data_IF_636829455111
#
_entry.id   IF_636829455111
#
_cell.length_a   1.000
_cell.length_b   1.000
_cell.length_c   1.000
_cell.angle_alpha   90.00
_cell.angle_beta   90.00
_cell.angle_gamma   90.00
#
_symmetry.space_group_name_H-M   'P 1'
#
loop_
_entity.id
_entity.type
_entity.pdbx_description
1 polymer ?
#
# COMPACT_ATOMS: atom_id res chain seq x y z
N UNK A 1 17.53 21.43 -3.69
CA UNK A 1 18.17 20.39 -3.39
C UNK A 1 17.62 19.16 -4.24
N UNK A 2 18.07 18.28 -4.08
CA UNK A 2 17.66 16.97 -4.79
C UNK A 2 18.36 15.77 -4.40
N UNK A 3 17.62 15.16 -5.14
CA UNK A 3 18.15 13.21 -4.47
C UNK A 3 19.03 13.07 -5.03
N UNK A 4 19.84 11.78 -4.28
CA UNK A 4 20.97 11.82 -4.68
C UNK A 4 21.42 10.18 -5.64
N UNK A 5 22.14 10.30 -6.38
CA UNK A 5 21.91 8.82 -7.36
C UNK A 5 21.64 8.23 -6.62
N UNK A 6 22.09 7.39 -5.64
CA UNK A 6 22.18 6.18 -4.96
C UNK A 6 20.56 5.92 -4.42
N UNK A 7 20.35 6.97 -4.01
CA UNK A 7 18.82 7.01 -3.57
C UNK A 7 17.72 6.74 -4.83
N UNK A 8 18.10 7.44 -5.61
CA UNK A 8 17.00 7.37 -6.87
C UNK A 8 17.20 5.69 -7.49
N UNK A 9 18.74 5.27 -7.29
CA UNK A 9 18.41 3.71 -7.87
C UNK A 9 18.21 2.74 -7.12
N UNK A 10 18.08 3.47 -5.48
CA UNK A 10 17.92 1.85 -4.35
C UNK A 10 16.21 2.30 -4.74
N UNK A 11 15.14 3.36 -4.75
CA UNK A 11 14.01 3.56 -4.68
C UNK A 11 13.47 2.86 -5.76
N UNK A 12 14.25 3.09 -7.54
CA UNK A 12 13.42 2.35 -8.67
C UNK A 12 13.75 0.75 -8.45
N UNK A 13 14.67 0.36 -8.14
CA UNK A 13 15.02 -1.40 -7.08
C UNK A 13 13.96 -1.68 -6.64
N UNK A 14 13.39 -1.61 -5.78
CA UNK A 14 12.80 -1.25 -4.71
C UNK A 14 11.17 -1.51 -5.26
N UNK A 15 11.04 -0.29 -5.79
CA UNK A 15 9.61 -0.47 -6.86
C UNK A 15 9.53 -1.32 -8.06
N UNK A 16 10.93 -2.16 -8.74
CA UNK A 16 10.78 -2.82 -9.49
C UNK A 16 10.32 -4.12 -8.67
N UNK A 17 10.73 -4.82 -7.09
CA UNK A 17 10.21 -5.61 -6.52
C UNK A 17 9.00 -6.17 -6.62
N UNK A 18 8.47 -4.46 -5.64
CA UNK A 18 7.19 -4.49 -5.53
C UNK A 18 6.21 -4.61 -6.64
N UNK A 19 6.76 -4.10 -7.41
CA UNK A 19 5.91 -4.64 -9.06
C UNK A 19 5.91 -5.98 -9.67
N UNK A 20 6.80 -6.23 -9.10
CA UNK A 20 7.10 -7.98 -9.54
C UNK A 20 6.06 -8.79 -8.94
N UNK A 21 6.05 -8.63 -7.57
CA UNK A 21 5.59 -9.75 -6.70
C UNK A 21 3.86 -9.49 -6.61
N UNK A 22 3.65 -7.66 -6.83
CA UNK A 22 2.29 -7.79 -6.55
C UNK A 22 1.82 -7.33 -7.83
N UNK A 23 2.13 -6.87 -9.17
CA UNK A 23 1.87 -6.98 -10.59
C UNK A 23 0.57 -6.16 -10.58
N UNK A 24 -0.49 -6.21 -9.64
CA UNK A 24 -1.62 -5.49 -9.71
C UNK A 24 -1.77 -4.66 -8.29
N UNK A 25 -2.91 -3.86 -8.42
CA UNK A 25 -3.49 -3.56 -6.77
C UNK A 25 -3.85 -4.44 -6.12
N UNK A 26 -3.09 -4.33 -4.54
CA UNK A 26 -2.90 -5.04 -3.81
C UNK A 26 -4.77 -5.36 -3.82
N UNK A 27 -5.38 -4.46 -3.50
CA UNK A 27 -6.97 -4.24 -3.50
C UNK A 27 -7.54 -5.62 -4.26
N UNK A 28 -7.22 -5.38 -5.35
CA UNK A 28 -7.93 -6.78 -6.13
C UNK A 28 -7.54 -7.99 -5.70
N UNK A 29 -7.23 -7.96 -4.57
CA UNK A 29 -6.96 -9.46 -4.14
C UNK A 29 -7.58 -9.87 -3.04
N UNK A 30 -7.70 -8.59 -2.08
CA UNK A 30 -8.55 -8.66 -0.62
C UNK A 30 -9.91 -8.17 -1.02
N UNK A 31 -10.30 -7.43 -1.96
CA UNK A 31 -11.71 -6.88 -1.90
C UNK A 31 -12.39 -8.29 -3.01
N UNK A 32 -13.61 -7.89 -2.85
CA UNK A 32 -14.66 -8.81 -3.15
C UNK A 32 -15.29 -7.83 -4.89
N UNK A 33 -15.27 -8.63 -5.85
CA UNK A 33 -15.34 -8.00 -7.25
C UNK A 33 -15.99 -6.98 -6.34
N UNK A 34 -17.54 -6.60 -6.19
CA UNK A 34 -18.03 -5.79 -5.71
C UNK A 34 -17.71 -4.49 -5.04
N UNK A 35 -16.81 -5.01 -4.38
CA UNK A 35 -16.18 -4.38 -3.34
C UNK A 35 -15.32 -3.45 -4.27
N UNK A 36 -14.78 -4.47 -5.19
CA UNK A 36 -14.07 -3.78 -6.26
C UNK A 36 -14.35 -2.07 -7.29
N UNK A 37 -15.65 -3.00 -7.54
CA UNK A 37 -16.23 -2.38 -8.51
C UNK A 37 -16.66 -0.76 -8.16
N UNK A 38 -17.03 -1.02 -6.53
CA UNK A 38 -17.14 0.57 -6.52
C UNK A 38 -16.18 1.51 -6.00
N UNK A 39 -14.71 1.07 -5.55
CA UNK A 39 -13.05 1.58 -5.73
C UNK A 39 -13.19 1.76 -7.53
N UNK A 40 -13.36 1.23 -8.57
CA UNK A 40 -13.66 1.33 -9.76
C UNK A 40 -13.87 3.14 -10.04
N UNK A 41 -14.97 3.09 -9.52
CA UNK A 41 -16.63 4.14 -9.81
C UNK A 41 -15.53 5.31 -9.04
N UNK A 42 -15.71 5.00 -8.03
CA UNK A 42 -15.15 6.10 -7.09
C UNK A 42 -13.59 6.83 -7.52
N UNK A 43 -12.58 5.80 -7.80
CA UNK A 43 -11.14 6.09 -8.40
C UNK A 43 -11.27 6.71 -9.54
N UNK A 44 -12.09 6.61 -10.97
CA UNK A 44 -12.16 7.19 -11.64
C UNK A 44 -10.89 6.59 -12.47
N UNK A 45 -10.42 7.57 -13.55
CA UNK A 45 -9.00 7.32 -14.15
C UNK A 45 -7.81 6.85 -13.18
N UNK A 46 -7.61 6.82 -11.81
CA UNK A 46 -7.14 6.81 -10.89
C UNK A 46 -6.51 5.59 -10.53
N UNK A 47 -7.76 4.71 -11.11
CA UNK A 47 -7.89 3.39 -10.82
C UNK A 47 -6.56 2.49 -11.27
N UNK A 48 -5.89 2.93 -12.41
CA UNK A 48 -4.98 2.77 -13.72
C UNK A 48 -3.47 3.06 -13.15
N UNK A 49 -3.90 3.88 -12.02
CA UNK A 49 -2.25 4.37 -11.77
C UNK A 49 -1.65 3.41 -10.35
N UNK A 50 -0.57 2.85 -10.07
CA UNK A 50 -0.66 2.18 -9.08
C UNK A 50 0.83 2.45 -8.43
N UNK A 51 0.55 3.16 -7.27
CA UNK A 51 1.66 3.83 -6.27
C UNK A 51 2.07 2.28 -5.45
N UNK A 52 3.10 2.43 -5.43
CA UNK A 52 3.86 2.04 -4.11
C UNK A 52 3.95 2.49 -2.74
N UNK A 53 2.55 2.05 -1.94
CA UNK A 53 2.23 2.74 -0.37
C UNK A 53 2.93 1.84 0.56
N UNK A 54 3.59 2.38 1.57
CA UNK A 54 4.15 2.42 2.49
C UNK A 54 2.91 1.90 3.87
N UNK A 55 3.20 0.71 4.34
CA UNK A 55 2.62 0.36 5.65
C UNK A 55 2.89 1.29 6.95
N UNK A 56 3.92 1.20 7.03
CA UNK A 56 4.95 1.92 7.75
C UNK A 56 5.24 3.47 7.54
N UNK A 57 4.72 4.59 7.81
CA UNK A 57 5.15 5.73 6.88
C UNK A 57 6.80 5.82 7.65
N UNK A 58 7.21 6.87 6.54
CA UNK A 58 8.57 7.34 6.28
C UNK A 58 8.97 7.93 7.65
N UNK A 59 7.87 8.77 8.08
CA UNK A 59 8.38 9.70 9.00
C UNK A 59 8.56 9.16 9.99
N UNK A 60 8.26 7.87 10.52
CA UNK A 60 8.46 7.75 12.03
C UNK A 60 9.44 5.98 11.57
N UNK A 61 9.68 5.41 10.54
CA UNK A 61 10.56 4.25 10.41
C UNK A 61 11.28 4.36 8.63
N UNK A 62 12.14 5.61 8.93
CA UNK A 62 13.11 5.71 8.09
C UNK A 62 14.01 4.81 7.96
N UNK A 63 13.88 3.83 8.09
CA UNK A 63 15.17 2.55 8.34
C UNK A 63 14.12 1.86 7.24
N UNK A 64 12.65 1.49 7.13
CA UNK A 64 11.98 0.79 6.38
C UNK A 64 11.31 1.44 4.89
N UNK A 65 12.13 2.39 4.42
CA UNK A 65 11.27 3.29 3.33
C UNK A 65 11.81 3.23 2.23
N UNK A 66 13.34 2.05 1.48
CA UNK A 66 13.23 1.25 0.89
C UNK A 66 13.32 -0.50 1.21
N UNK A 67 12.35 -0.37 2.22
CA UNK A 67 12.18 -2.21 2.15
C UNK A 67 10.94 -2.75 1.78
N UNK A 68 11.16 -3.88 0.50
CA UNK A 68 9.92 -4.23 0.07
C UNK A 68 8.98 -4.83 0.74
N UNK A 69 9.27 -5.36 1.96
CA UNK A 69 8.20 -6.09 2.48
C UNK A 69 7.15 -4.81 3.75
N UNK A 70 7.76 -3.39 3.46
CA UNK A 70 6.87 -2.61 4.00
C UNK A 70 5.81 -1.87 2.63
N UNK A 71 6.10 -2.42 1.32
CA UNK A 71 5.25 -1.84 0.53
C UNK A 71 4.05 -2.55 -0.16
N UNK A 72 3.15 -1.90 -0.69
CA UNK A 72 2.27 -2.33 -1.76
C UNK A 72 1.86 -1.99 -2.31
N UNK A 73 1.03 -2.71 -3.97
CA UNK A 73 0.80 -1.56 -5.04
C UNK A 73 -0.76 -1.40 -4.69
N UNK A 74 -0.99 0.05 -4.80
CA UNK A 74 -2.36 0.30 -4.73
C UNK A 74 -2.57 1.64 -5.45
N UNK A 75 -3.90 0.89 -5.85
CA UNK A 75 -4.37 2.76 -6.59
C UNK A 75 -4.39 4.36 -6.14
N UNK A 76 -4.15 5.04 -7.00
CA UNK A 76 -4.07 6.24 -6.47
C UNK A 76 -4.47 6.97 -5.31
N UNK A 77 -6.04 6.52 -5.99
CA UNK A 77 -7.26 7.45 -5.04
C UNK A 77 -7.34 6.53 -3.80
N UNK A 78 -7.17 5.03 -4.06
CA UNK A 78 -7.74 4.54 -2.61
C UNK A 78 -6.28 4.44 -1.73
N UNK A 79 -5.07 5.10 -2.01
CA UNK A 79 -3.58 4.98 -1.77
C UNK A 79 -3.86 6.79 -0.88
N UNK A 80 -4.44 7.32 -1.88
CA UNK A 80 -4.26 8.83 -1.17
C UNK A 80 -5.63 9.04 0.15
N UNK A 81 -6.53 7.98 -0.38
CA UNK A 81 -7.81 7.75 1.01
C UNK A 81 -7.10 7.68 2.06
N UNK A 82 -6.83 6.47 2.27
CA UNK A 82 -5.53 5.79 3.59
C UNK A 82 -4.26 7.09 4.04
N UNK A 83 -3.89 7.51 3.35
CA UNK A 83 -3.14 8.49 3.96
C UNK A 83 -3.92 9.67 4.29
N UNK A 84 -5.14 9.91 3.86
CA UNK A 84 -6.03 10.82 4.50
C UNK A 84 -7.06 10.29 5.83
N UNK A 85 -6.90 8.66 6.14
CA UNK A 85 -7.75 8.19 7.21
C UNK A 85 -9.10 8.10 6.54
N UNK A 86 -9.49 7.80 5.88
CA UNK A 86 -10.88 7.26 5.10
C UNK A 86 -10.61 6.47 4.39
N UNK A 87 -11.84 5.51 4.24
CA UNK A 87 -12.06 4.27 3.74
C UNK A 87 -11.75 4.23 2.30
N UNK A 88 -10.64 3.21 1.64
CA UNK A 88 -10.27 3.23 0.56
C UNK A 88 -10.92 2.56 -0.59
N UNK A 89 -12.58 2.33 0.25
CA UNK A 89 -13.60 1.67 -0.79
C UNK A 89 -14.59 2.88 -1.54
N UNK A 90 -14.87 3.98 0.27
CA UNK A 90 -15.75 4.97 -0.07
C UNK A 90 -15.62 6.04 -0.34
N UNK A 91 -13.92 6.19 0.76
CA UNK A 91 -13.76 7.79 0.76
C UNK A 91 -14.03 8.55 2.01
N UNK A 92 -14.89 7.81 2.80
CA UNK A 92 -15.44 8.00 3.93
C UNK A 92 -14.27 8.29 5.01
N UNK A 93 -14.50 9.16 5.90
CA UNK A 93 -13.53 9.28 6.96
C UNK A 93 -13.79 7.97 7.90
N UNK A 94 -12.61 7.10 8.56
CA UNK A 94 -12.94 6.30 9.36
C UNK A 94 -11.75 6.35 10.31
N UNK A 95 -11.89 5.95 11.40
CA UNK A 95 -11.18 5.93 12.54
C UNK A 95 -9.49 5.68 12.07
N UNK A 96 -8.79 6.16 13.18
CA UNK A 96 -7.25 5.19 13.27
C UNK A 96 -7.06 3.62 12.92
N UNK A 97 -7.85 3.26 14.17
CA UNK A 97 -8.00 1.79 14.09
C UNK A 97 -8.45 0.63 13.12
N UNK A 98 -9.80 1.78 12.03
CA UNK A 98 -10.12 1.25 11.00
C UNK A 98 -9.57 1.29 9.88
N UNK A 99 -8.15 2.77 10.24
CA UNK A 99 -7.07 2.19 9.38
C UNK A 99 -6.16 1.31 9.28
N UNK A 100 -5.82 0.66 10.95
CA UNK A 100 -5.17 -0.33 10.97
C UNK A 100 -5.55 -1.41 10.75
N UNK A 101 -7.05 -1.55 10.24
CA UNK A 101 -7.55 -3.12 10.14
C UNK A 101 -7.41 -2.90 8.60
N UNK A 102 -7.58 -2.28 7.65
CA UNK A 102 -7.57 -1.80 6.34
C UNK A 102 -6.40 -2.36 6.06
N UNK A 103 -5.24 -1.79 6.60
CA UNK A 103 -3.78 -2.46 6.00
C UNK A 103 -3.37 -3.85 6.39
N UNK A 104 -4.21 -3.82 7.43
CA UNK A 104 -3.81 -5.17 7.63
C UNK A 104 -4.60 -6.27 6.97
N UNK A 105 -5.85 -6.43 6.70
CA UNK A 105 -6.60 -6.79 5.36
C UNK A 105 -5.48 -6.87 4.09
N UNK A 106 -4.98 -5.86 3.37
CA UNK A 106 -4.10 -5.76 2.53
C UNK A 106 -3.20 -6.02 2.37
N UNK A 107 -2.35 -6.31 3.37
CA UNK A 107 -0.95 -7.09 3.56
C UNK A 107 -1.32 -8.54 3.88
N UNK A 108 -2.66 -8.88 4.46
CA UNK A 108 -2.68 -10.51 4.00
C UNK A 108 -2.96 -11.08 2.48
N UNK A 109 -3.45 -9.89 1.79
CA UNK A 109 -3.29 -10.46 0.22
C UNK A 109 -1.69 -10.93 -0.09
N UNK A 110 -0.89 -11.11 0.65
CA UNK A 110 0.25 -11.59 0.11
C UNK A 110 0.63 -12.41 1.65
N UNK A 111 0.71 -13.68 1.52
CA UNK A 111 1.01 -14.66 2.95
C UNK A 111 2.08 -13.76 2.96
N UNK A 112 3.20 -14.35 2.48
CA UNK A 112 4.98 -14.14 2.88
C UNK A 112 5.10 -12.92 2.91
N UNK A 113 4.58 -11.33 3.01
CA UNK A 113 4.74 -10.13 3.23
C UNK A 113 4.28 -10.35 4.88
N UNK A 114 2.85 -10.87 5.00
CA UNK A 114 2.15 -11.06 5.96
C UNK A 114 2.99 -11.35 7.02
N UNK A 115 3.21 -12.59 6.92
CA UNK A 115 4.24 -13.44 8.29
C UNK A 115 5.44 -12.74 8.41
N UNK A 116 6.39 -12.45 7.34
CA UNK A 116 7.38 -11.46 7.22
C UNK A 116 7.05 -10.49 8.32
N UNK A 117 6.74 -9.84 8.03
CA UNK A 117 6.05 -8.53 8.94
C UNK A 117 5.81 -8.74 10.69
N UNK A 118 5.33 -10.00 10.53
CA UNK A 118 4.64 -10.59 11.78
C UNK A 118 6.12 -11.32 12.61
N UNK A 119 6.87 -11.97 11.72
CA UNK A 119 8.06 -12.25 12.14
C UNK A 119 8.98 -11.12 12.72
N UNK A 120 9.25 -10.14 12.28
CA UNK A 120 9.94 -8.61 12.57
C UNK A 120 9.10 -8.07 13.43
N UNK A 121 7.95 -8.65 14.09
CA UNK A 121 7.52 -8.23 15.29
C UNK A 121 6.91 -6.61 14.82
N UNK A 122 6.64 -5.88 13.32
CA UNK A 122 6.06 -4.98 12.71
C UNK A 122 4.67 -5.15 13.14
N UNK A 123 3.84 -5.84 12.83
CA UNK A 123 2.59 -6.31 13.10
C UNK A 123 2.12 -6.99 14.42
N UNK A 124 1.05 -6.73 14.94
CA UNK A 124 0.90 -6.85 16.40
C UNK A 124 -0.01 -7.82 16.14
#
# INVERSE_FOLDING_TARGET
>A
MYRRDSQDKEWQKVKEVVRKRDRLDRLQKVLTPAEYSLVRRNAGPLIHILDPAHYLPASKYPELIYKSYNIVLLNRWSHSQLDACRDPITGENISLEERDAWWIRILKGDAEQYEYLRYKGLIK
#
